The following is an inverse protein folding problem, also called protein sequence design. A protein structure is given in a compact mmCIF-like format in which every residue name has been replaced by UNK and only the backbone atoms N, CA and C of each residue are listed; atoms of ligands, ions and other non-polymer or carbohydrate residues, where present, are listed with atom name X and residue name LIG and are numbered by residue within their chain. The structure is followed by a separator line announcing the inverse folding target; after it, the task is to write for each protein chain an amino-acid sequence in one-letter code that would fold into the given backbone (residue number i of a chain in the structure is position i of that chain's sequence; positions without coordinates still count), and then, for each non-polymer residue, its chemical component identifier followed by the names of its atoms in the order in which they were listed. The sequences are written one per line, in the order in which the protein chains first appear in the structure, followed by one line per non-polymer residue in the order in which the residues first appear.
data_IF_208773062285
#
_entry.id   IF_208773062285
#
_cell.length_a   1.000
_cell.length_b   1.000
_cell.length_c   1.000
_cell.angle_alpha   90.00
_cell.angle_beta   90.00
_cell.angle_gamma   90.00
#
_symmetry.space_group_name_H-M   'P 1'
#
loop_
_entity.id
_entity.type
_entity.pdbx_description
1 polymer ?
#
# COMPACT_ATOMS: atom_id res chain seq x y z
N UNK A 1 7.78 4.94 5.30
CA UNK A 1 8.45 5.10 6.55
C UNK A 1 9.80 5.47 5.92
N UNK A 2 10.68 6.41 6.39
CA UNK A 2 12.03 6.65 6.57
C UNK A 2 12.70 6.59 7.57
N UNK A 3 12.44 5.50 8.58
CA UNK A 3 13.28 5.18 9.33
C UNK A 3 14.10 4.19 8.77
N UNK A 4 15.71 4.86 9.10
CA UNK A 4 17.09 4.52 8.15
C UNK A 4 17.44 3.22 9.01
N UNK A 5 17.22 1.76 7.22
CA UNK A 5 17.78 0.84 7.74
C UNK A 5 16.64 -0.13 8.16
N UNK A 6 15.50 0.37 8.35
CA UNK A 6 14.35 -0.31 8.75
C UNK A 6 14.04 -1.74 7.46
N UNK A 7 13.98 -1.25 6.47
CA UNK A 7 14.19 -2.38 5.50
C UNK A 7 15.13 -3.07 5.03
N UNK A 8 16.20 -2.77 5.66
CA UNK A 8 17.38 -3.46 5.80
C UNK A 8 17.22 -5.01 7.23
N UNK A 9 16.62 -4.48 8.25
CA UNK A 9 16.32 -5.15 9.44
C UNK A 9 15.18 -5.98 9.15
N UNK A 10 14.13 -5.85 8.55
CA UNK A 10 13.10 -6.75 7.97
C UNK A 10 13.68 -7.58 7.01
N UNK A 11 14.27 -7.05 6.18
CA UNK A 11 14.89 -7.88 4.90
C UNK A 11 16.01 -9.54 5.58
N UNK A 12 16.60 -9.25 6.71
CA UNK A 12 17.64 -9.86 7.09
C UNK A 12 16.76 -11.00 8.09
N UNK A 13 15.93 -10.44 9.05
CA UNK A 13 15.05 -11.12 10.02
C UNK A 13 14.08 -12.02 8.89
N UNK A 14 13.53 -11.74 7.77
CA UNK A 14 12.83 -12.26 6.80
C UNK A 14 13.22 -13.57 6.27
N UNK A 15 14.56 -13.16 5.84
CA UNK A 15 15.38 -13.72 4.32
C UNK A 15 14.85 -13.73 3.35
N UNK A 16 14.33 -12.28 2.99
CA UNK A 16 13.26 -12.35 1.49
C UNK A 16 14.00 -10.77 1.75
N UNK A 17 13.87 -10.39 0.41
CA UNK A 17 14.04 -9.28 -0.70
C UNK A 17 12.81 -8.31 0.44
N UNK A 18 13.91 -6.82 0.32
CA UNK A 18 12.61 -5.73 0.70
C UNK A 18 13.12 -4.31 -0.21
N UNK A 19 11.73 -4.35 -0.66
CA UNK A 19 12.27 -2.98 -1.64
C UNK A 19 11.50 -1.65 -0.78
N UNK A 20 11.71 -0.52 -0.77
CA UNK A 20 11.41 0.83 -0.78
C UNK A 20 11.16 1.21 -1.83
N UNK A 21 9.56 1.77 -1.72
CA UNK A 21 9.18 2.34 -2.85
C UNK A 21 9.41 3.43 -3.01
N UNK A 22 9.87 4.47 -4.10
CA UNK A 22 10.62 5.54 -4.17
C UNK A 22 9.54 7.25 -3.69
N UNK A 23 8.34 6.63 -3.87
CA UNK A 23 7.50 7.58 -2.78
C UNK A 23 6.66 7.66 -1.97
N UNK A 24 7.16 6.76 -1.12
CA UNK A 24 6.19 6.06 0.34
C UNK A 24 5.65 7.13 1.28
N UNK A 25 5.62 8.54 0.76
CA UNK A 25 4.65 9.44 1.59
C UNK A 25 3.48 9.72 0.58
N UNK A 26 3.44 9.77 -0.76
CA UNK A 26 1.95 9.54 -1.25
C UNK A 26 1.90 8.76 -2.14
N UNK A 27 2.38 7.22 -1.69
CA UNK A 27 2.08 6.22 -1.98
C UNK A 27 0.50 5.53 -2.03
N UNK A 28 -0.27 5.90 -0.92
CA UNK A 28 -1.30 5.36 -0.68
C UNK A 28 -2.31 6.38 -1.34
N UNK A 29 -2.16 7.93 -1.01
CA UNK A 29 -3.44 8.57 -1.74
C UNK A 29 -3.20 8.41 -3.61
N UNK A 30 -1.79 8.31 -3.79
CA UNK A 30 -1.99 7.64 -5.41
C UNK A 30 -3.19 6.68 -5.79
N UNK A 31 -2.55 5.70 -4.97
CA UNK A 31 -3.34 4.46 -4.60
C UNK A 31 -5.09 4.65 -4.92
N UNK A 32 -5.39 5.06 -3.92
CA UNK A 32 -6.89 5.76 -3.76
C UNK A 32 -7.08 6.46 -5.31
N UNK A 33 -6.34 7.52 -5.64
CA UNK A 33 -7.15 7.85 -6.92
C UNK A 33 -7.12 7.09 -7.90
N UNK A 34 -5.94 6.21 -8.46
CA UNK A 34 -6.27 4.90 -9.26
C UNK A 34 -7.37 3.73 -9.01
N UNK A 35 -7.95 3.74 -7.98
CA UNK A 35 -8.85 2.62 -7.68
C UNK A 35 -10.10 2.91 -7.92
N UNK A 36 -10.54 4.84 -7.92
CA UNK A 36 -11.49 5.68 -7.89
C UNK A 36 -11.91 5.53 -9.93
N UNK A 37 -10.82 5.41 -10.52
CA UNK A 37 -10.73 5.62 -11.84
C UNK A 37 -10.73 4.02 -12.25
N UNK A 38 -10.39 3.13 -11.50
CA UNK A 38 -10.98 1.69 -12.12
C UNK A 38 -12.03 1.06 -11.36
N UNK A 39 -13.40 0.86 -12.43
CA UNK A 39 -14.77 0.68 -11.80
C UNK A 39 -15.08 -0.99 -11.51
N UNK A 40 -14.08 -1.72 -12.38
CA UNK A 40 -13.92 -3.64 -12.11
C UNK A 40 -13.75 -3.69 -10.53
N UNK A 41 -12.17 -2.98 -10.33
CA UNK A 41 -11.78 -3.09 -8.88
C UNK A 41 -12.42 -2.50 -7.82
N UNK A 42 -12.70 -1.40 -7.96
CA UNK A 42 -13.79 0.01 -7.18
C UNK A 42 -14.70 -1.08 -6.78
N UNK A 43 -15.64 -2.06 -7.73
CA UNK A 43 -16.76 -2.82 -7.32
C UNK A 43 -16.20 -3.86 -6.64
N UNK A 44 -15.00 -4.26 -6.92
CA UNK A 44 -14.63 -5.25 -5.88
C UNK A 44 -14.16 -5.44 -3.96
N UNK A 45 -13.82 -4.25 -4.33
CA UNK A 45 -13.51 -3.70 -2.49
C UNK A 45 -14.19 -2.58 -2.33
N UNK A 46 -15.12 -1.87 -3.13
CA UNK A 46 -16.50 -1.22 -2.56
C UNK A 46 -17.55 -1.69 -1.11
N UNK A 47 -17.03 -1.83 -0.07
CA UNK A 47 -17.91 -1.89 1.38
C UNK A 47 -19.11 -1.52 1.09
N UNK A 48 -20.07 -2.09 1.73
CA UNK A 48 -21.57 -1.25 1.18
C UNK A 48 -21.32 -1.27 2.97
N UNK A 49 -21.64 -0.09 3.35
CA UNK A 49 -22.21 0.51 4.65
C UNK A 49 -23.37 -0.60 5.06
N UNK A 50 -22.61 -1.20 6.20
CA UNK A 50 -23.59 -2.18 6.99
C UNK A 50 -24.93 -1.52 7.40
N UNK A 51 -26.22 -1.59 7.00
CA UNK A 51 -27.12 -1.23 7.90
C UNK A 51 -27.27 -1.51 8.91
N UNK A 52 -26.61 -0.44 10.07
CA UNK A 52 -27.29 -0.81 11.99
C UNK A 52 -28.46 -0.16 11.61
#
# INVERSE_FOLDING_TARGET
SLIRGIDKLIATELKMPVWVTDDPQTAVVRGCGKLLDDPLLLRKVKVAARKV
#
